data_IF_395750061121
#
_entry.id   IF_395750061121
#
_cell.length_a   1.000
_cell.length_b   1.000
_cell.length_c   1.000
_cell.angle_alpha   90.00
_cell.angle_beta   90.00
_cell.angle_gamma   90.00
#
_symmetry.space_group_name_H-M   'P 1'
#
loop_
_entity.id
_entity.type
_entity.pdbx_description
1 polymer ?
#
# COMPACT_ATOMS: atom_id res chain seq x y z
N UNK A 1 29.64 7.17 13.25
CA UNK A 1 28.86 5.46 13.24
C UNK A 1 27.47 6.13 13.66
N UNK A 2 26.31 6.28 12.36
CA UNK A 2 25.18 6.07 12.19
C UNK A 2 24.91 4.99 13.28
N UNK A 3 23.94 5.38 14.28
CA UNK A 3 23.15 3.98 14.97
C UNK A 3 22.03 3.68 13.89
N UNK A 4 21.47 2.42 13.92
CA UNK A 4 20.26 2.22 13.67
C UNK A 4 18.85 3.13 14.00
N UNK A 5 18.56 3.28 12.96
CA UNK A 5 17.35 4.29 12.87
C UNK A 5 16.35 2.94 12.53
N UNK A 6 15.58 3.08 13.41
CA UNK A 6 13.73 2.78 13.63
C UNK A 6 13.45 3.31 12.72
N UNK A 7 13.18 2.65 11.65
CA UNK A 7 12.16 2.96 10.93
C UNK A 7 10.72 3.45 10.85
N UNK A 8 10.31 4.17 11.31
CA UNK A 8 8.52 4.18 12.10
C UNK A 8 7.78 3.35 11.25
N UNK A 9 7.42 2.57 10.92
CA UNK A 9 6.42 1.63 10.79
C UNK A 9 5.16 2.61 10.15
N UNK A 10 5.10 2.68 8.94
CA UNK A 10 4.02 3.65 8.58
C UNK A 10 2.89 2.60 8.35
N UNK A 11 2.04 3.24 9.71
CA UNK A 11 0.86 2.54 9.95
C UNK A 11 -0.08 2.45 9.10
N UNK A 12 -0.87 2.16 8.43
CA UNK A 12 -1.67 2.15 7.25
C UNK A 12 -2.52 3.09 8.33
N UNK A 13 -2.68 4.44 8.30
CA UNK A 13 -3.86 5.03 8.77
C UNK A 13 -5.16 4.40 8.50
N UNK A 14 -5.52 3.86 8.90
CA UNK A 14 -7.10 3.47 8.77
C UNK A 14 -8.11 4.87 9.49
N UNK A 15 -8.06 5.38 8.62
CA UNK A 15 -8.76 6.76 8.64
C UNK A 15 -10.48 6.26 9.27
N UNK A 16 -11.03 5.66 10.18
CA UNK A 16 -11.88 5.74 11.09
C UNK A 16 -12.79 7.26 10.93
N UNK A 17 -13.53 6.90 9.62
CA UNK A 17 -15.29 8.24 9.29
C UNK A 17 -15.42 7.85 10.39
N UNK A 18 -15.76 8.04 11.54
CA UNK A 18 -16.92 8.38 12.47
C UNK A 18 -18.12 8.98 11.53
N UNK A 19 -18.84 8.90 10.91
CA UNK A 19 -20.23 8.82 10.75
C UNK A 19 -21.32 9.60 11.14
N UNK A 20 -21.37 10.75 11.79
CA UNK A 20 -22.53 11.02 12.02
C UNK A 20 -23.85 10.64 11.24
N UNK A 21 -24.65 9.85 12.47
CA UNK A 21 -26.00 9.06 11.74
C UNK A 21 -27.35 10.51 11.47
N UNK A 22 -27.55 10.26 10.40
CA UNK A 22 -29.22 11.14 10.19
C UNK A 22 -29.67 10.50 10.57
N UNK A 23 -30.95 10.84 11.82
CA UNK A 23 -31.75 9.49 12.24
C UNK A 23 -33.35 9.52 11.39
N UNK A 24 -33.00 8.39 10.89
CA UNK A 24 -34.24 7.77 10.05
C UNK A 24 -34.63 6.10 10.34
N UNK A 25 -35.86 5.38 10.70
CA UNK A 25 -35.72 4.31 11.58
C UNK A 25 -35.83 3.44 10.03
N UNK A 26 -34.78 2.86 9.65
CA UNK A 26 -35.15 1.47 8.82
C UNK A 26 -33.45 0.63 9.84
N UNK A 27 -34.35 0.07 10.82
CA UNK A 27 -33.15 -0.87 11.51
C UNK A 27 -33.25 -2.17 10.23
N UNK A 28 -31.85 -1.90 9.09
CA UNK A 28 -31.17 -3.47 8.45
C UNK A 28 -30.35 -3.36 9.92
N UNK A 29 -30.24 -4.51 10.15
CA UNK A 29 -29.30 -5.15 11.18
C UNK A 29 -28.09 -5.09 9.91
N UNK A 30 -27.22 -4.12 10.32
CA UNK A 30 -25.77 -4.57 9.97
C UNK A 30 -24.90 -5.86 10.42
N UNK A 31 -25.10 -6.43 9.39
CA UNK A 31 -24.20 -7.52 9.32
C UNK A 31 -23.09 -6.97 9.96
N UNK A 32 -22.75 -7.92 11.03
CA UNK A 32 -21.16 -7.33 12.16
C UNK A 32 -20.40 -8.24 10.92
N UNK A 33 -19.49 -7.23 10.46
CA UNK A 33 -17.92 -7.57 9.93
C UNK A 33 -17.42 -9.29 10.21
N UNK A 34 -17.44 -10.23 9.87
CA UNK A 34 -17.07 -11.45 10.07
C UNK A 34 -15.58 -11.36 10.80
N UNK A 35 -15.43 -12.25 11.83
CA UNK A 35 -14.05 -12.56 12.52
C UNK A 35 -12.81 -12.64 11.35
N UNK A 36 -13.74 -13.43 10.71
CA UNK A 36 -12.20 -13.90 9.48
C UNK A 36 -13.02 -13.48 8.07
N UNK A 37 -12.39 -13.27 7.24
CA UNK A 37 -13.18 -13.99 5.35
C UNK A 37 -11.93 -14.64 5.03
N UNK A 38 -12.36 -14.67 4.15
CA UNK A 38 -11.80 -15.68 2.73
C UNK A 38 -11.41 -14.95 1.76
N UNK A 39 -9.84 -15.45 1.48
CA UNK A 39 -9.44 -14.96 0.39
C UNK A 39 -8.72 -15.80 -0.45
N UNK A 40 -9.15 -15.94 -1.95
CA UNK A 40 -8.73 -16.70 -2.67
C UNK A 40 -7.10 -16.04 -3.51
N UNK A 41 -6.05 -17.09 -3.29
CA UNK A 41 -4.83 -16.69 -3.72
C UNK A 41 -5.02 -17.42 -5.03
N UNK A 42 -4.50 -16.67 -6.57
CA UNK A 42 -4.72 -17.16 -7.97
C UNK A 42 -3.33 -17.14 -7.95
N UNK A 43 -2.14 -18.02 -8.59
CA UNK A 43 -0.96 -18.07 -9.21
C UNK A 43 -1.23 -18.07 -10.62
N UNK A 44 -1.29 -16.61 -11.42
CA UNK A 44 -1.27 -16.82 -12.87
C UNK A 44 0.13 -16.22 -13.18
N UNK A 45 1.33 -16.39 -12.31
CA UNK A 45 2.45 -15.43 -12.67
C UNK A 45 3.26 -16.02 -13.53
N UNK A 46 3.34 -17.27 -13.70
CA UNK A 46 4.16 -18.22 -15.01
C UNK A 46 5.62 -18.47 -14.57
N UNK A 47 5.93 -18.13 -13.30
CA UNK A 47 7.21 -18.48 -12.91
C UNK A 47 7.96 -19.86 -12.73
N UNK A 48 6.52 -20.99 -12.67
CA UNK A 48 7.08 -22.32 -12.45
C UNK A 48 7.96 -22.57 -10.98
N UNK A 49 7.47 -21.47 -9.98
CA UNK A 49 8.59 -21.35 -8.98
C UNK A 49 7.50 -21.61 -7.83
N UNK A 50 7.95 -22.20 -6.19
CA UNK A 50 7.20 -22.46 -5.34
C UNK A 50 6.96 -20.95 -4.99
N UNK A 51 5.78 -20.53 -4.36
CA UNK A 51 5.18 -19.58 -3.81
C UNK A 51 5.52 -19.87 -2.35
N UNK A 52 5.50 -18.59 -1.46
CA UNK A 52 5.78 -18.82 0.10
C UNK A 52 4.96 -17.32 0.09
N UNK A 53 3.89 -17.64 0.93
CA UNK A 53 3.47 -16.69 1.85
C UNK A 53 2.97 -16.91 2.97
N UNK A 54 2.87 -15.29 3.49
CA UNK A 54 2.99 -15.13 4.81
C UNK A 54 2.17 -13.95 5.19
N UNK A 55 1.43 -14.06 6.16
CA UNK A 55 0.37 -13.16 6.96
C UNK A 55 1.11 -12.64 8.19
N UNK A 56 1.24 -11.22 7.92
CA UNK A 56 2.18 -11.14 9.11
C UNK A 56 1.42 -9.54 9.42
N UNK A 57 1.17 -9.31 10.51
CA UNK A 57 0.89 -7.97 11.01
C UNK A 57 0.15 -7.90 12.65
N UNK A 58 -0.80 -7.18 13.53
CA UNK A 58 -1.09 -6.63 14.29
C UNK A 58 -2.65 -6.96 14.84
N UNK A 59 -2.75 -8.27 15.41
CA UNK A 59 -4.33 -8.54 16.01
C UNK A 59 -4.70 -7.37 16.93
N UNK A 60 -6.32 -6.96 16.06
CA UNK A 60 -6.49 -5.87 16.42
C UNK A 60 -7.66 -5.88 17.58
N UNK A 61 -7.37 -6.85 17.96
CA UNK A 61 -8.37 -7.40 19.64
C UNK A 61 -7.38 -7.26 20.62
N UNK A 62 -6.19 -7.34 20.40
CA UNK A 62 -5.27 -7.85 21.19
C UNK A 62 -3.75 -6.58 21.25
N UNK A 63 -3.90 -5.88 20.22
CA UNK A 63 -2.88 -4.78 20.19
C UNK A 63 -1.22 -5.52 19.55
N UNK A 64 -1.49 -7.13 19.85
CA UNK A 64 0.20 -7.92 19.69
C UNK A 64 0.26 -8.25 18.12
N UNK A 65 1.74 -8.30 18.19
CA UNK A 65 2.27 -8.43 16.72
C UNK A 65 2.33 -9.90 16.35
N UNK A 66 2.56 -9.92 15.49
CA UNK A 66 2.22 -11.59 14.94
C UNK A 66 2.29 -12.11 13.75
N UNK A 67 1.87 -13.43 13.43
CA UNK A 67 1.44 -13.82 12.01
C UNK A 67 0.34 -14.69 12.04
N UNK A 68 -0.66 -14.64 11.03
CA UNK A 68 -1.47 -15.77 10.94
C UNK A 68 -1.56 -16.99 9.91
N UNK A 69 -1.83 -18.19 10.16
CA UNK A 69 -1.66 -19.12 9.41
C UNK A 69 -2.89 -19.44 8.17
N UNK A 70 -2.38 -19.87 7.71
CA UNK A 70 -3.46 -20.44 6.10
C UNK A 70 -4.69 -20.11 6.40
N UNK A 71 -5.46 -21.06 7.70
CA UNK A 71 -6.87 -20.77 8.54
C UNK A 71 -7.02 -19.59 8.92
N UNK A 72 -6.29 -18.97 9.50
CA UNK A 72 -6.69 -17.60 10.10
C UNK A 72 -6.23 -17.39 11.58
N UNK A 73 -5.64 -18.46 11.90
CA UNK A 73 -5.43 -18.93 13.43
C UNK A 73 -4.24 -17.72 13.70
N UNK A 74 -4.17 -16.88 14.81
CA UNK A 74 -3.04 -15.93 15.02
C UNK A 74 -1.86 -16.58 15.99
N UNK A 75 -0.44 -16.26 15.63
CA UNK A 75 0.27 -16.40 16.64
C UNK A 75 0.91 -15.44 16.44
N UNK A 76 1.63 -15.47 17.88
CA UNK A 76 1.83 -13.95 18.38
C UNK A 76 3.68 -14.18 18.15
N UNK A 77 4.16 -12.86 17.54
CA UNK A 77 6.15 -12.87 17.90
C UNK A 77 6.59 -13.59 19.12
N UNK A 78 7.69 -14.22 19.45
CA UNK A 78 8.12 -14.21 20.91
C UNK A 78 8.92 -12.90 20.36
N UNK A 79 10.10 -12.80 22.10
CA UNK A 79 10.49 -11.78 22.31
C UNK A 79 11.52 -11.44 21.37
N UNK A 80 12.35 -10.48 20.78
CA UNK A 80 13.09 -10.02 19.81
C UNK A 80 13.74 -9.73 20.48
N UNK A 81 15.37 -9.54 20.13
CA UNK A 81 16.83 -8.67 20.66
C UNK A 81 17.47 -7.65 20.07
N UNK A 82 18.62 -7.31 20.45
CA UNK A 82 19.20 -6.83 20.13
C UNK A 82 20.91 -7.20 20.45
N UNK A 83 21.58 -7.82 19.25
CA UNK A 83 20.87 -7.60 17.32
C UNK A 83 19.75 -8.56 17.36
N UNK A 84 19.04 -8.63 16.36
CA UNK A 84 18.01 -8.89 15.85
C UNK A 84 18.64 -10.69 15.61
N UNK A 85 17.44 -11.07 16.21
CA UNK A 85 17.03 -12.58 16.03
C UNK A 85 16.36 -13.10 15.25
N UNK A 86 16.41 -14.49 14.08
CA UNK A 86 15.49 -15.22 13.27
C UNK A 86 14.06 -15.41 14.43
N UNK A 87 13.50 -14.71 13.00
CA UNK A 87 11.89 -14.76 13.34
C UNK A 87 11.29 -16.42 13.26
N UNK A 88 10.17 -16.73 14.04
CA UNK A 88 9.82 -18.53 13.32
C UNK A 88 9.34 -18.34 12.00
N UNK A 89 9.44 -19.41 11.63
CA UNK A 89 8.86 -19.54 10.09
C UNK A 89 7.51 -19.46 10.00
N UNK A 90 7.15 -18.29 9.71
CA UNK A 90 5.84 -17.97 9.77
C UNK A 90 4.98 -17.74 7.77
N UNK A 91 6.14 -18.86 6.94
CA UNK A 91 5.64 -19.03 5.96
C UNK A 91 4.44 -20.49 5.95
N UNK A 92 3.46 -20.43 4.74
CA UNK A 92 2.78 -21.92 4.27
C UNK A 92 2.75 -21.95 2.39
N UNK A 93 2.87 -22.63 2.24
CA UNK A 93 3.05 -23.31 0.63
C UNK A 93 1.44 -22.32 0.06
N UNK A 94 1.83 -21.24 -0.90
CA UNK A 94 0.97 -20.79 -1.80
C UNK A 94 0.44 -21.84 -3.18
N UNK A 95 -0.21 -21.41 -3.68
CA UNK A 95 -1.02 -22.13 -5.42
C UNK A 95 0.53 -22.24 -6.37
N UNK A 96 0.41 -23.70 -6.95
CA UNK A 96 0.80 -23.76 -8.41
C UNK A 96 0.65 -22.79 -9.18
N UNK A 97 1.43 -22.93 -10.44
CA UNK A 97 1.31 -21.81 -11.23
C UNK A 97 0.00 -22.59 -11.98
N UNK A 98 -0.75 -21.35 -12.37
CA UNK A 98 -2.39 -21.21 -12.82
C UNK A 98 -3.35 -21.97 -11.87
N UNK A 99 -3.19 -22.61 -10.84
CA UNK A 99 -3.74 -23.06 -9.73
C UNK A 99 -4.39 -21.67 -8.75
N UNK A 100 -5.28 -22.12 -7.41
CA UNK A 100 -5.98 -21.48 -6.54
C UNK A 100 -6.01 -22.02 -5.59
N UNK A 101 -6.23 -21.40 -4.20
CA UNK A 101 -6.05 -21.40 -2.85
C UNK A 101 -7.04 -20.73 -1.95
N UNK A 102 -7.28 -20.97 -1.07
CA UNK A 102 -8.02 -20.53 -0.35
C UNK A 102 -7.84 -20.36 1.40
N UNK A 103 -7.52 -19.02 1.74
CA UNK A 103 -6.81 -18.90 3.02
C UNK A 103 -8.20 -18.01 3.95
N UNK A 104 -7.64 -17.69 4.72
CA UNK A 104 -8.67 -16.88 6.11
C UNK A 104 -7.62 -15.89 6.47
N UNK A 105 -8.03 -14.68 6.19
CA UNK A 105 -7.69 -13.46 6.55
C UNK A 105 -8.60 -12.95 7.93
N UNK A 106 -7.47 -13.01 9.03
CA UNK A 106 -8.55 -12.52 10.73
C UNK A 106 -8.08 -11.29 10.21
N UNK A 107 -8.99 -11.04 12.03
CA UNK A 107 -8.69 -9.50 12.03
C UNK A 107 -7.78 -9.07 12.33
N UNK A 108 -6.81 -8.69 11.25
CA UNK A 108 -5.71 -7.57 11.43
C UNK A 108 -5.50 -6.11 10.60
N UNK A 109 -4.47 -5.63 10.81
CA UNK A 109 -3.68 -4.46 9.88
C UNK A 109 -2.43 -4.71 9.80
N UNK A 110 -2.20 -5.53 8.26
CA UNK A 110 -0.72 -5.93 8.04
C UNK A 110 -0.42 -5.87 6.76
N UNK A 111 0.49 -7.05 6.68
CA UNK A 111 0.74 -7.65 5.06
C UNK A 111 0.52 -8.76 4.93
N UNK A 112 0.24 -8.98 3.95
CA UNK A 112 0.13 -10.71 3.58
C UNK A 112 1.27 -10.22 2.02
N UNK A 113 2.41 -11.22 2.52
CA UNK A 113 3.37 -11.04 1.79
C UNK A 113 3.04 -12.29 0.96
N UNK A 114 4.28 -12.40 -0.67
CA UNK A 114 4.47 -13.82 -1.24
C UNK A 114 6.18 -13.70 -1.41
N UNK A 115 6.32 -14.56 -1.97
CA UNK A 115 7.97 -14.38 -2.45
C UNK A 115 8.02 -16.14 -3.47
N UNK A 116 9.00 -15.52 -4.57
CA UNK A 116 8.84 -16.58 -5.35
C UNK A 116 10.46 -17.54 -5.41
N UNK A 117 10.02 -18.55 -5.15
CA UNK A 117 11.20 -19.95 -4.58
C UNK A 117 11.95 -19.91 -3.05
N UNK A 118 12.69 -18.98 -3.10
CA UNK A 118 13.46 -18.73 -0.91
C UNK A 118 12.25 -18.24 -0.54
N UNK A 119 12.23 -18.61 0.35
CA UNK A 119 11.73 -18.02 1.55
C UNK A 119 12.23 -16.90 2.34
N UNK A 120 11.13 -15.47 2.48
CA UNK A 120 12.41 -14.36 3.32
C UNK A 120 12.78 -14.60 4.61
N UNK A 121 13.57 -14.36 4.70
CA UNK A 121 14.56 -13.78 6.29
C UNK A 121 13.63 -12.67 7.15
N UNK A 122 12.80 -13.23 8.02
CA UNK A 122 12.59 -12.12 9.19
C UNK A 122 13.27 -12.16 9.97
N UNK A 123 13.23 -10.98 10.81
CA UNK A 123 14.50 -11.20 12.15
C UNK A 123 13.36 -10.30 13.47
N UNK A 124 13.44 -10.46 14.20
CA UNK A 124 12.64 -9.64 15.70
C UNK A 124 13.76 -9.14 16.38
N UNK A 125 13.90 -7.69 16.57
CA UNK A 125 14.22 -6.68 17.32
C UNK A 125 13.41 -6.50 18.35
N UNK A 126 13.86 -5.42 19.74
CA UNK A 126 12.56 -6.00 20.89
C UNK A 126 11.82 -5.08 20.90
N UNK A 127 11.88 -4.19 19.50
CA UNK A 127 10.60 -3.67 18.86
C UNK A 127 9.99 -4.00 18.02
N UNK A 128 9.80 -5.58 17.81
CA UNK A 128 9.15 -6.46 17.03
C UNK A 128 9.79 -6.73 15.72
N UNK A 129 9.24 -6.90 15.00
CA UNK A 129 9.50 -7.27 13.26
C UNK A 129 10.02 -6.82 12.32
N UNK A 130 11.23 -6.97 12.23
CA UNK A 130 12.39 -6.31 10.82
C UNK A 130 11.65 -6.72 9.81
N UNK A 131 11.29 -5.76 9.18
CA UNK A 131 10.77 -5.62 7.78
C UNK A 131 11.93 -5.64 7.01
N UNK A 132 11.79 -6.03 5.05
CA UNK A 132 13.14 -6.21 4.58
C UNK A 132 13.56 -5.32 4.06
N UNK A 133 14.11 -4.72 3.91
CA UNK A 133 15.23 -3.43 3.61
C UNK A 133 15.86 -4.02 2.34
N UNK A 134 15.14 -4.29 1.12
CA UNK A 134 16.01 -4.34 -0.05
C UNK A 134 16.56 -3.37 -0.43
N UNK A 135 17.27 -1.96 -0.12
CA UNK A 135 17.86 -0.74 -0.52
C UNK A 135 19.32 -0.83 0.41
N UNK A 136 19.16 -1.84 1.19
CA UNK A 136 20.33 -2.42 2.02
C UNK A 136 21.49 -3.28 1.34
N UNK A 137 22.07 -2.90 0.99
CA UNK A 137 22.75 -4.07 -0.09
C UNK A 137 23.44 -5.56 1.03
N UNK A 138 23.43 -5.02 2.03
CA UNK A 138 23.26 -6.45 3.17
C UNK A 138 22.00 -7.15 3.88
N UNK A 139 20.78 -6.51 3.11
CA UNK A 139 19.56 -7.42 3.58
C UNK A 139 19.64 -8.82 2.74
N UNK A 140 19.53 -9.61 3.54
CA UNK A 140 19.05 -11.02 2.91
C UNK A 140 18.23 -11.34 2.02
N UNK A 141 17.16 -10.38 1.97
CA UNK A 141 15.65 -10.69 1.10
C UNK A 141 16.18 -9.90 -0.24
N UNK A 142 17.55 -9.06 -0.29
CA UNK A 142 17.75 -8.29 -1.70
C UNK A 142 17.72 -9.14 -2.86
N UNK A 143 18.41 -10.27 -2.82
CA UNK A 143 17.83 -11.11 -3.94
C UNK A 143 17.11 -12.11 -4.30
N UNK A 144 15.94 -11.57 -2.95
CA UNK A 144 14.71 -12.87 -3.71
C UNK A 144 13.60 -11.93 -3.80
N UNK A 145 12.79 -12.16 -5.09
CA UNK A 145 11.74 -12.23 -5.84
C UNK A 145 10.50 -12.04 -5.01
N UNK A 146 10.00 -10.97 -4.91
CA UNK A 146 8.83 -11.14 -3.47
C UNK A 146 7.63 -9.53 -3.60
N UNK A 147 6.58 -9.80 -3.26
CA UNK A 147 5.90 -8.50 -2.68
C UNK A 147 5.39 -8.44 -1.80
N UNK A 148 3.95 -7.72 -1.29
CA UNK A 148 3.17 -8.05 -0.14
C UNK A 148 1.61 -6.74 -0.85
N UNK A 149 0.50 -7.49 -0.25
CA UNK A 149 -0.17 -6.46 -0.56
C UNK A 149 -0.69 -6.23 1.16
N UNK A 150 -1.14 -5.15 1.80
CA UNK A 150 -1.61 -4.43 2.74
C UNK A 150 -3.00 -4.41 3.48
N UNK A 151 -3.62 -4.71 4.24
CA UNK A 151 -4.96 -5.17 5.02
C UNK A 151 -5.45 -4.61 5.88
N UNK A 152 -6.27 -4.24 6.36
CA UNK A 152 -7.20 -4.06 7.50
C UNK A 152 -8.20 -4.56 7.24
N UNK A 153 -8.78 -5.63 8.15
CA UNK A 153 -10.12 -6.15 8.66
C UNK A 153 -10.57 -5.66 9.33
N UNK A 154 -11.33 -4.55 10.10
CA UNK A 154 -11.86 -4.26 11.08
C UNK A 154 -13.45 -4.04 11.28
N UNK A 155 -13.75 -3.28 12.31
CA UNK A 155 -15.54 -3.20 12.30
C UNK A 155 -15.84 -2.01 11.03
N UNK A 156 -14.75 -1.26 10.20
CA UNK A 156 -15.33 -0.84 9.37
C UNK A 156 -15.40 -1.66 7.81
N UNK A 157 -15.01 -2.79 7.85
CA UNK A 157 -14.87 -4.01 6.79
C UNK A 157 -13.67 -4.14 6.59
N UNK A 158 -13.39 -4.22 5.22
CA UNK A 158 -11.95 -5.27 4.68
C UNK A 158 -11.42 -3.68 3.76
N UNK A 159 -10.49 -3.23 4.17
CA UNK A 159 -9.30 -2.89 3.49
C UNK A 159 -8.20 -3.19 2.35
N UNK A 160 -8.19 -3.45 1.24
CA UNK A 160 -7.04 -4.42 0.68
C UNK A 160 -6.45 -3.97 -0.33
N UNK A 161 -5.23 -3.41 -0.41
CA UNK A 161 -4.35 -2.74 -1.48
C UNK A 161 -3.37 -3.59 -2.24
N UNK A 162 -3.06 -3.14 -3.67
CA UNK A 162 -2.13 -3.65 -3.64
C UNK A 162 -1.06 -2.19 -4.18
N UNK A 163 0.01 -2.13 -3.36
CA UNK A 163 1.02 -1.46 -2.89
C UNK A 163 2.60 -1.18 -3.61
N UNK A 164 2.76 -0.06 -4.09
CA UNK A 164 4.35 -0.21 -4.47
C UNK A 164 5.25 1.22 -4.28
N UNK A 165 4.13 1.42 -2.73
CA UNK A 165 5.27 2.87 -2.43
C UNK A 165 6.25 2.40 -1.82
N UNK A 166 7.11 1.02 -1.54
CA UNK A 166 8.49 0.78 -1.66
C UNK A 166 8.97 0.33 -2.60
N UNK A 167 8.44 -0.30 -3.55
CA UNK A 167 9.07 -1.23 -4.61
C UNK A 167 7.97 -1.29 -5.88
N UNK A 168 8.44 -1.10 -7.11
CA UNK A 168 7.65 -2.21 -7.91
C UNK A 168 8.32 -3.09 -8.03
N UNK A 169 7.43 -4.11 -7.89
CA UNK A 169 8.61 -5.44 -8.14
C UNK A 169 7.07 -6.75 -8.52
N UNK A 170 7.30 -7.85 -8.32
CA UNK A 170 6.02 -8.54 -8.71
C UNK A 170 4.87 -8.65 -8.82
N UNK A 171 4.41 -8.56 -9.69
CA UNK A 171 3.20 -7.52 -10.22
C UNK A 171 1.97 -8.67 -9.30
N UNK A 172 0.87 -7.71 -9.13
CA UNK A 172 -0.60 -8.25 -8.56
C UNK A 172 -1.41 -7.55 -8.09
N UNK A 173 -2.60 -8.01 -8.88
CA UNK A 173 -3.99 -7.53 -7.83
C UNK A 173 -4.70 -7.81 -7.16
N UNK A 174 -5.28 -7.12 -6.49
CA UNK A 174 -6.38 -7.46 -4.85
C UNK A 174 -7.94 -7.03 -5.73
N UNK A 175 -8.77 -7.42 -4.83
CA UNK A 175 -10.02 -7.83 -5.09
C UNK A 175 -10.84 -7.77 -3.84
N UNK A 176 -12.28 -7.71 -3.59
CA UNK A 176 -13.38 -7.87 -2.60
C UNK A 176 -14.88 -8.54 -3.72
N UNK A 177 -15.46 -9.30 -2.95
CA UNK A 177 -16.61 -9.70 -3.51
C UNK A 177 -17.65 -8.65 -2.32
N UNK A 178 -18.50 -8.09 -3.16
CA UNK A 178 -19.55 -7.28 -2.46
C UNK A 178 -20.72 -8.29 -2.06
N UNK A 179 -21.52 -7.45 -0.92
CA UNK A 179 -22.99 -8.26 -1.17
C UNK A 179 -23.76 -8.66 -2.02
N UNK A 180 -24.00 -7.41 -3.23
CA UNK A 180 -24.30 -8.04 -4.35
C UNK A 180 -24.11 -8.88 -5.40
N UNK A 181 -23.31 -9.53 -4.85
CA UNK A 181 -22.23 -10.38 -5.88
C UNK A 181 -20.87 -9.65 -6.67
N UNK A 182 -21.02 -8.42 -6.75
CA UNK A 182 -20.16 -7.52 -7.69
C UNK A 182 -19.01 -7.81 -7.05
N UNK A 183 -17.66 -7.79 -7.77
CA UNK A 183 -16.52 -7.69 -7.64
C UNK A 183 -15.46 -6.82 -7.48
N UNK A 184 -14.99 -6.05 -7.00
CA UNK A 184 -14.40 -4.83 -7.52
C UNK A 184 -12.75 -5.40 -7.22
N UNK A 185 -12.17 -5.04 -8.30
CA UNK A 185 -10.43 -5.31 -8.83
C UNK A 185 -9.88 -4.09 -9.14
N UNK A 186 -8.60 -4.31 -8.28
CA UNK A 186 -7.54 -3.13 -8.70
C UNK A 186 -6.10 -3.61 -8.82
N UNK A 187 -5.08 -3.15 -9.10
CA UNK A 187 -3.78 -3.28 -8.93
C UNK A 187 -3.08 -4.36 -10.42
N UNK A 188 -4.18 -4.67 -11.41
CA UNK A 188 -3.20 -5.33 -12.72
C UNK A 188 -2.89 -4.21 -13.62
N UNK A 189 -1.65 -4.82 -13.99
CA UNK A 189 -1.16 -3.76 -15.25
C UNK A 189 -1.82 -4.55 -16.29
N UNK A 190 -1.31 -3.49 -17.44
CA UNK A 190 -1.69 -3.71 -18.89
C UNK A 190 -0.88 -4.65 -19.49
N UNK A 191 -1.28 -5.64 -20.57
CA UNK A 191 -0.58 -6.11 -21.52
C UNK A 191 0.82 -5.27 -21.13
N UNK A 192 2.36 -5.94 -21.15
CA UNK A 192 3.72 -5.48 -21.29
C UNK A 192 3.72 -4.35 -20.51
N UNK A 193 2.81 -3.77 -19.54
CA UNK A 193 2.83 -2.85 -18.43
C UNK A 193 3.82 -3.39 -17.62
N UNK A 194 4.67 -4.45 -17.09
CA UNK A 194 5.68 -4.70 -15.95
C UNK A 194 7.07 -4.19 -16.17
N UNK A 195 7.39 -4.72 -17.91
CA UNK A 195 8.55 -4.71 -18.46
C UNK A 195 8.30 -2.62 -19.08
N UNK A 196 7.27 -2.03 -19.29
CA UNK A 196 7.04 -0.87 -19.79
C UNK A 196 7.47 -0.10 -18.70
N UNK A 197 6.86 -0.31 -17.20
CA UNK A 197 7.60 0.51 -16.48
C UNK A 197 8.74 0.55 -16.16
N UNK A 198 9.39 -0.39 -15.78
CA UNK A 198 11.37 -0.91 -16.57
C UNK A 198 11.91 0.16 -17.36
N UNK A 199 11.27 -0.06 -18.51
CA UNK A 199 11.53 0.57 -19.79
C UNK A 199 12.27 1.70 -19.63
N UNK A 200 10.74 2.66 -19.42
CA UNK A 200 10.51 3.73 -18.91
C UNK A 200 11.64 4.52 -18.21
N UNK A 201 11.63 4.03 -16.90
CA UNK A 201 12.80 4.09 -16.08
C UNK A 201 14.67 4.03 -16.37
N UNK A 202 14.34 3.04 -17.34
CA UNK A 202 16.03 2.90 -17.82
C UNK A 202 16.53 4.00 -18.93
N UNK A 203 15.49 3.86 -19.91
CA UNK A 203 15.16 5.10 -20.91
C UNK A 203 15.31 6.29 -20.44
N UNK A 204 14.85 7.00 -19.32
CA UNK A 204 14.85 8.27 -18.71
C UNK A 204 15.67 8.90 -18.21
N UNK A 205 17.16 8.25 -17.75
CA UNK A 205 18.29 8.27 -17.95
C UNK A 205 18.25 9.09 -16.27
N UNK A 206 19.57 10.04 -16.07
CA UNK A 206 19.28 10.78 -15.07
C UNK A 206 19.47 10.33 -13.48
N UNK A 207 19.42 9.18 -13.19
CA UNK A 207 19.49 8.26 -12.09
C UNK A 207 18.11 7.67 -11.80
N UNK A 208 16.71 7.73 -12.44
CA UNK A 208 16.04 6.67 -12.67
C UNK A 208 16.38 5.07 -12.77
N UNK A 209 17.02 5.30 -14.36
CA UNK A 209 17.60 3.65 -13.94
C UNK A 209 17.98 3.26 -13.02
N UNK A 210 18.91 4.01 -11.82
CA UNK A 210 19.39 3.30 -10.46
C UNK A 210 18.54 2.84 -9.71
N UNK A 211 17.05 3.07 -9.98
CA UNK A 211 16.13 2.33 -9.03
C UNK A 211 15.86 0.97 -9.34
N UNK A 212 16.08 0.40 -10.60
CA UNK A 212 16.31 -1.10 -10.83
C UNK A 212 16.68 -1.68 -10.37
N UNK A 213 16.77 -2.66 -9.25
CA UNK A 213 17.77 -3.79 -8.86
C UNK A 213 17.45 -4.91 -9.49
N UNK A 214 18.33 -5.22 -9.65
CA UNK A 214 18.74 -6.60 -10.27
C UNK A 214 19.88 -7.76 -9.62
N UNK A 215 19.40 -9.01 -9.57
CA UNK A 215 20.69 -9.85 -9.19
C UNK A 215 22.00 -9.59 -9.80
N UNK A 216 22.67 -10.71 -9.69
CA UNK A 216 23.83 -10.86 -9.85
C UNK A 216 24.40 -11.48 -11.17
N UNK A 217 23.11 -12.23 -11.50
CA UNK A 217 23.13 -12.47 -12.49
C UNK A 217 22.56 -11.85 -14.32
N UNK A 218 21.86 -10.54 -13.46
CA UNK A 218 21.30 -9.57 -14.22
C UNK A 218 19.85 -9.96 -14.23
N UNK A 219 19.20 -10.80 -13.54
CA UNK A 219 17.87 -10.80 -13.97
C UNK A 219 16.85 -9.66 -12.67
N UNK A 220 15.89 -8.65 -13.42
CA UNK A 220 15.17 -7.96 -12.74
C UNK A 220 14.48 -8.15 -11.79
N UNK A 221 14.52 -7.58 -10.47
CA UNK A 221 13.66 -7.74 -9.50
C UNK A 221 12.78 -7.12 -9.12
N UNK A 222 13.11 -5.83 -9.27
CA UNK A 222 12.28 -4.56 -8.60
C UNK A 222 12.69 -3.39 -9.30
N UNK A 223 11.97 -2.44 -9.38
CA UNK A 223 12.67 -0.72 -8.96
C UNK A 223 12.27 -0.53 -7.49
N UNK A 224 13.10 0.45 -6.98
CA UNK A 224 12.68 0.89 -5.57
C UNK A 224 12.01 2.12 -5.98
N UNK A 225 11.41 2.89 -4.84
CA UNK A 225 10.67 3.80 -4.84
C UNK A 225 11.83 4.73 -4.69
N UNK A 226 11.48 6.24 -5.29
CA UNK A 226 12.80 6.96 -5.29
C UNK A 226 13.79 6.82 -3.80
N UNK A 227 12.30 7.49 -3.11
CA UNK A 227 13.37 7.88 -1.79
C UNK A 227 14.29 6.54 -1.27
N UNK A 228 14.27 5.01 -1.05
CA UNK A 228 14.58 4.17 -1.12
C UNK A 228 16.11 3.87 -2.66
N UNK A 229 15.75 4.15 -3.02
CA UNK A 229 16.65 4.54 -4.43
C UNK A 229 17.34 5.66 -3.85
N UNK A 230 17.12 6.85 -3.71
CA UNK A 230 18.21 7.11 -2.76
C UNK A 230 19.43 6.90 -1.82
N UNK A 231 18.23 6.43 -0.44
CA UNK A 231 18.95 5.68 0.29
C UNK A 231 19.94 4.57 -0.34
N UNK A 232 19.76 3.68 -1.17
CA UNK A 232 20.91 3.05 -1.82
C UNK A 232 21.49 3.71 -3.24
N UNK A 233 21.63 5.03 -3.10
CA UNK A 233 22.42 5.58 -3.57
C UNK A 233 22.27 5.92 -4.98
N UNK A 234 20.65 6.11 -5.55
CA UNK A 234 20.45 6.47 -6.54
C UNK A 234 20.67 8.28 -6.25
N UNK A 235 20.98 9.30 -7.61
CA UNK A 235 21.31 10.11 -7.89
C UNK A 235 20.30 11.15 -8.16
N UNK A 236 19.03 10.93 -7.06
CA UNK A 236 17.61 11.51 -7.16
C UNK A 236 17.16 12.25 -6.05
N UNK A 237 18.37 12.79 -5.04
CA UNK A 237 18.52 13.88 -3.85
C UNK A 237 18.00 14.91 -4.29
N UNK A 238 18.30 15.92 -5.68
CA UNK A 238 18.06 16.53 -6.17
C UNK A 238 16.88 16.88 -7.30
N UNK A 239 16.16 15.89 -7.76
CA UNK A 239 15.49 15.59 -8.68
C UNK A 239 14.30 16.27 -8.93
N UNK A 240 13.97 17.07 -7.94
CA UNK A 240 12.66 17.81 -8.03
C UNK A 240 12.81 19.55 -7.24
N UNK A 241 14.00 19.62 -7.01
CA UNK A 241 14.04 21.11 -6.62
C UNK A 241 13.99 22.02 -7.33
N UNK A 242 13.96 21.72 -8.44
CA UNK A 242 13.46 22.73 -9.66
C UNK A 242 11.91 23.09 -9.60
N UNK A 243 11.24 22.11 -9.51
CA UNK A 243 9.92 22.34 -9.10
C UNK A 243 9.53 22.87 -7.86
N UNK A 244 9.92 22.00 -6.87
CA UNK A 244 9.82 22.74 -5.16
C UNK A 244 10.16 24.34 -5.47
N UNK A 245 11.25 24.99 -6.22
CA UNK A 245 11.92 26.49 -6.03
C UNK A 245 10.33 27.02 -6.76
N UNK A 246 10.02 26.63 -7.90
CA UNK A 246 8.92 27.12 -8.55
C UNK A 246 7.77 27.42 -7.81
N UNK A 247 7.47 26.63 -7.00
CA UNK A 247 6.03 26.37 -6.47
C UNK A 247 6.58 27.03 -5.67
N UNK A 248 7.29 27.54 -4.61
CA UNK A 248 7.63 28.10 -3.57
C UNK A 248 7.60 29.61 -3.69
N UNK A 249 8.21 30.07 -5.25
CA UNK A 249 8.35 31.27 -5.97
C UNK A 249 6.73 31.26 -6.32
N UNK A 250 5.85 30.92 -6.75
CA UNK A 250 4.55 30.91 -7.09
C UNK A 250 3.94 31.91 -5.78
N UNK A 251 4.32 30.75 -4.72
CA UNK A 251 3.20 31.19 -3.63
C UNK A 251 3.77 31.83 -2.45
N UNK A 252 4.75 32.36 -2.40
CA UNK A 252 5.27 33.50 -1.91
C UNK A 252 4.37 34.98 -2.43
N UNK A 253 3.60 35.15 -3.57
CA UNK A 253 2.55 35.80 -4.27
C UNK A 253 1.30 35.81 -4.48
N UNK A 254 0.84 34.31 -4.73
CA UNK A 254 -0.16 34.07 -4.75
C UNK A 254 -0.55 32.71 -3.34
N UNK A 255 -2.07 32.48 -3.43
CA UNK A 255 -2.74 31.72 -2.10
C UNK A 255 -2.59 30.62 -3.09
N UNK A 256 -2.24 29.57 -1.95
CA UNK A 256 -2.32 27.83 -2.25
C UNK A 256 -3.64 28.02 -1.53
N UNK A 257 -5.14 27.10 -1.73
CA UNK A 257 -6.16 27.10 -0.95
C UNK A 257 -6.11 25.23 -0.96
N UNK A 258 -6.52 24.80 0.19
CA UNK A 258 -6.11 23.73 0.17
C UNK A 258 -7.70 23.21 1.36
N UNK A 259 -8.28 21.77 0.32
CA UNK A 259 -9.88 21.68 0.89
C UNK A 259 -9.42 20.05 1.26
N UNK A 260 -8.69 19.61 2.33
CA UNK A 260 -8.00 18.50 3.06
C UNK A 260 -9.83 17.44 2.67
N UNK A 261 -10.63 17.73 3.03
CA UNK A 261 -11.85 16.40 3.47
C UNK A 261 -13.05 16.96 2.47
N UNK A 262 -13.18 15.71 1.26
CA UNK A 262 -14.15 16.14 0.40
C UNK A 262 -15.50 16.17 0.73
N UNK A 263 -15.62 15.49 2.25
CA UNK A 263 -17.20 15.32 3.05
C UNK A 263 -17.44 16.67 3.26
N UNK A 264 -16.39 17.69 3.90
CA UNK A 264 -16.52 18.99 4.25
C UNK A 264 -15.46 20.19 3.66
N UNK A 265 -16.33 20.59 2.66
CA UNK A 265 -15.48 21.21 1.54
C UNK A 265 -15.46 22.88 1.98
N UNK A 266 -15.90 23.05 3.23
CA UNK A 266 -16.16 24.18 3.47
C UNK A 266 -14.80 24.50 4.68
N UNK A 267 -13.99 23.33 5.32
CA UNK A 267 -12.87 23.26 6.03
C UNK A 267 -11.97 23.55 4.86
N UNK A 268 -11.27 25.07 4.61
CA UNK A 268 -10.37 25.45 3.66
C UNK A 268 -9.14 26.20 4.62
N UNK A 269 -8.38 25.36 4.50
CA UNK A 269 -6.43 26.00 4.84
C UNK A 269 -5.81 27.33 2.97
N UNK A 270 -5.35 28.55 4.05
CA UNK A 270 -5.09 29.36 2.45
C UNK A 270 -3.35 29.33 2.77
N UNK A 271 -3.06 28.83 2.65
CA UNK A 271 -1.25 28.45 2.10
C UNK A 271 -0.41 29.81 1.69
N UNK A 272 0.53 30.66 1.92
CA UNK A 272 1.20 31.15 1.40
C UNK A 272 3.08 31.39 2.13
N UNK A 273 4.04 31.26 1.35
CA UNK A 273 5.43 31.38 1.70
C UNK A 273 5.94 32.49 1.85
N UNK A 274 6.32 32.53 3.02
CA UNK A 274 7.09 33.42 4.15
C UNK A 274 8.61 33.30 4.07
N UNK A 275 9.71 33.74 3.29
CA UNK A 275 10.92 33.10 3.34
C UNK A 275 11.29 31.74 2.98
N UNK A 276 11.65 30.66 3.67
CA UNK A 276 11.23 29.26 3.07
C UNK A 276 10.28 28.17 3.89
N UNK A 277 9.73 29.05 4.21
CA UNK A 277 8.17 28.30 4.86
C UNK A 277 7.05 28.66 3.96
N UNK A 278 6.30 27.60 4.03
CA UNK A 278 4.73 27.55 3.70
C UNK A 278 4.16 27.61 4.80
N UNK A 279 3.20 28.42 5.28
CA UNK A 279 2.36 29.13 6.29
C UNK A 279 0.87 28.81 5.57
N UNK A 280 0.10 28.01 6.89
CA UNK A 280 -1.26 27.64 6.28
C UNK A 280 -2.24 28.13 7.62
N UNK A 281 -3.36 29.25 7.00
CA UNK A 281 -4.34 30.12 8.01
C UNK A 281 -5.17 29.32 8.01
N UNK A 282 -6.30 29.29 8.46
CA UNK A 282 -7.46 28.45 8.36
C UNK A 282 -8.72 29.82 8.25
N UNK A 283 -10.32 29.83 8.32
CA UNK A 283 -10.97 30.32 7.83
C UNK A 283 -11.09 31.46 8.67
N UNK A 284 -10.43 31.69 9.54
CA UNK A 284 -10.47 33.16 10.72
C UNK A 284 -8.81 33.98 10.14
N UNK A 285 -8.37 33.12 9.63
CA UNK A 285 -6.86 33.77 9.58
C UNK A 285 -5.62 33.09 10.41
N UNK A 286 -6.15 32.43 11.86
CA UNK A 286 -5.46 31.86 12.35
C UNK A 286 -4.06 31.06 11.85
N UNK A 287 -2.99 31.02 12.07
CA UNK A 287 -1.75 29.80 11.50
C UNK A 287 -2.32 28.62 12.00
N UNK A 288 -2.59 28.13 10.96
CA UNK A 288 -3.33 26.58 11.32
C UNK A 288 -2.03 25.29 11.43
N UNK A 289 -0.78 25.92 10.22
CA UNK A 289 0.80 24.52 10.37
C UNK A 289 1.29 25.36 9.67
N UNK A 290 2.37 25.16 9.64
CA UNK A 290 3.56 25.57 8.98
C UNK A 290 4.61 23.88 7.88
N UNK A 291 5.35 24.92 6.96
CA UNK A 291 5.85 23.77 6.35
C UNK A 291 7.15 23.91 6.01
N UNK A 292 8.37 24.06 6.66
CA UNK A 292 9.76 24.22 5.74
C UNK A 292 9.57 23.57 4.38
N UNK A 293 10.35 24.49 3.49
CA UNK A 293 10.70 23.93 2.38
C UNK A 293 11.06 22.48 1.72
N UNK A 294 10.19 21.54 1.55
CA UNK A 294 11.09 20.32 1.52
C UNK A 294 12.29 19.66 0.37
N UNK A 295 12.80 19.03 0.76
CA UNK A 295 13.63 18.32 -0.97
C UNK A 295 12.78 17.36 -1.50
N UNK A 296 13.89 16.80 -2.35
CA UNK A 296 13.80 15.80 -2.82
C UNK A 296 12.95 14.57 -2.34
N UNK A 297 13.89 14.19 -1.63
CA UNK A 297 13.85 13.35 -0.71
C UNK A 297 12.27 13.18 0.49
N UNK A 298 12.21 14.12 1.38
CA UNK A 298 10.96 14.24 1.86
C UNK A 298 9.91 14.25 1.20
N UNK A 299 9.84 14.78 -0.47
CA UNK A 299 8.65 14.92 -1.23
C UNK A 299 8.92 13.40 -1.87
N UNK A 300 9.31 12.54 -2.22
CA UNK A 300 9.19 11.02 -2.41
C UNK A 300 9.08 9.90 -1.29
N UNK A 301 9.30 10.55 -0.36
CA UNK A 301 8.88 9.86 0.84
C UNK A 301 7.81 10.20 1.68
N UNK A 302 7.23 11.06 1.77
CA UNK A 302 6.27 11.89 2.33
C UNK A 302 6.33 12.48 3.79
N UNK A 303 7.66 12.56 4.37
CA UNK A 303 7.96 12.49 5.57
C UNK A 303 9.33 13.84 6.13
N UNK A 304 9.71 13.76 7.05
CA UNK A 304 10.55 14.88 7.70
C UNK A 304 9.85 16.49 7.47
N UNK A 305 10.37 17.04 6.46
CA UNK A 305 9.66 18.19 6.27
C UNK A 305 8.15 18.65 5.86
N UNK A 306 7.63 17.28 5.61
CA UNK A 306 6.44 16.96 4.97
C UNK A 306 5.72 15.90 6.19
N UNK A 307 6.27 15.40 7.36
CA UNK A 307 5.81 14.75 8.43
C UNK A 307 4.62 14.99 8.73
N UNK A 308 3.24 13.84 8.79
CA UNK A 308 1.90 14.02 8.55
C UNK A 308 1.68 12.98 9.56
N UNK A 309 1.41 13.78 10.97
CA UNK A 309 0.25 13.38 12.34
C UNK A 309 -0.46 12.93 11.88
N UNK A 310 -1.37 11.83 12.94
CA UNK A 310 -2.48 11.75 12.73
C UNK A 310 -3.20 12.45 13.55
N UNK A 311 -3.90 13.69 12.98
CA UNK A 311 -4.36 14.62 13.46
C UNK A 311 -5.12 15.28 12.50
N UNK A 312 -6.51 16.30 12.61
CA UNK A 312 -7.41 16.60 11.75
C UNK A 312 -6.67 18.07 11.45
N UNK A 313 -5.37 18.81 11.57
CA UNK A 313 -5.20 19.89 10.75
C UNK A 313 -3.79 19.76 9.63
N UNK A 314 -2.70 19.51 11.08
CA UNK A 314 -1.46 19.47 9.98
C UNK A 314 -1.23 18.27 9.31
N UNK A 315 -1.73 16.97 9.56
CA UNK A 315 -1.73 15.70 8.90
C UNK A 315 -2.59 15.42 7.83
N UNK A 316 -3.39 16.26 7.28
CA UNK A 316 -4.30 16.51 6.20
C UNK A 316 -3.94 17.04 5.33
N UNK A 317 -3.55 18.24 5.63
CA UNK A 317 -2.30 19.15 5.18
C UNK A 317 -1.26 18.79 4.10
N UNK A 318 -0.55 18.17 5.26
CA UNK A 318 0.77 17.22 4.57
C UNK A 318 0.69 16.46 3.67
N UNK A 319 -0.33 15.77 3.63
CA UNK A 319 -0.79 14.40 2.93
C UNK A 319 -1.36 15.17 1.49
N UNK A 320 -1.90 16.12 1.61
CA UNK A 320 -2.48 16.86 0.40
C UNK A 320 -1.38 17.43 -0.22
N UNK A 321 -0.57 18.37 0.06
CA UNK A 321 0.45 18.75 0.09
C UNK A 321 2.20 17.88 -0.83
N UNK A 322 2.11 16.54 0.31
CA UNK A 322 2.80 15.72 -0.49
C UNK A 322 1.99 15.18 -2.04
N UNK A 323 1.33 14.71 -1.91
CA UNK A 323 0.69 14.32 -2.77
C UNK A 323 0.57 15.42 -4.01
N UNK A 324 0.26 16.66 -3.85
CA UNK A 324 0.49 17.50 -4.72
C UNK A 324 1.55 18.02 -5.52
N UNK A 325 3.11 17.56 -4.75
CA UNK A 325 4.15 18.01 -5.22
C UNK A 325 4.89 16.70 -5.58
N UNK A 326 4.63 15.10 -5.38
CA UNK A 326 4.48 14.16 -6.14
C UNK A 326 4.10 14.35 -7.78
N UNK A 327 2.45 14.12 -7.39
CA UNK A 327 1.81 14.78 -8.88
C UNK A 327 1.78 15.80 -10.00
N UNK A 328 3.24 16.80 -9.37
CA UNK A 328 3.70 18.35 -10.03
C UNK A 328 2.03 19.02 -10.21
N UNK A 329 1.37 18.87 -9.44
CA UNK A 329 -0.03 20.24 -9.78
C UNK A 329 -0.13 21.50 -9.15
N UNK A 330 0.74 21.56 -8.60
CA UNK A 330 0.67 22.78 -7.76
C UNK A 330 1.05 24.26 -8.56
N UNK A 331 1.95 24.30 -9.76
CA UNK A 331 2.48 25.13 -10.54
C UNK A 331 0.86 25.53 -11.57
N UNK A 332 -0.09 24.44 -11.56
CA UNK A 332 -1.51 25.17 -12.53
C UNK A 332 -2.66 24.73 -11.91
N UNK A 333 -2.51 24.14 -10.58
CA UNK A 333 -3.76 24.29 -9.97
C UNK A 333 -3.65 24.83 -8.50
N UNK A 334 -3.80 26.44 -8.36
CA UNK A 334 -3.67 26.82 -6.95
C UNK A 334 -5.04 25.78 -6.01
N UNK A 335 -5.98 25.27 -6.53
CA UNK A 335 -6.76 24.73 -5.18
C UNK A 335 -6.80 23.20 -5.35
N UNK A 336 -6.13 22.99 -3.94
CA UNK A 336 -5.81 21.50 -3.77
C UNK A 336 -6.84 20.16 -2.80
N UNK A 337 -6.52 19.03 -2.77
CA UNK A 337 -5.89 18.21 -3.64
C UNK A 337 -6.62 18.55 -5.37
N UNK A 338 -6.35 18.79 -6.33
CA UNK A 338 -6.13 18.22 -7.71
C UNK A 338 -7.06 16.71 -7.78
N UNK A 339 -8.00 16.64 -8.10
CA UNK A 339 -8.31 15.14 -8.38
C UNK A 339 -8.94 14.86 -10.06
N UNK A 340 -8.00 15.45 -10.81
CA UNK A 340 -8.20 15.03 -12.20
C UNK A 340 -6.88 14.40 -12.69
N UNK A 341 -6.79 13.03 -13.03
CA UNK A 341 -5.66 12.25 -13.24
C UNK A 341 -5.02 12.70 -14.67
N UNK A 342 -5.47 13.48 -15.46
CA UNK A 342 -5.06 14.28 -16.70
C UNK A 342 -4.58 15.63 -16.32
N UNK A 343 -4.10 16.01 -15.14
CA UNK A 343 -3.38 17.00 -14.40
C UNK A 343 -1.93 16.57 -14.16
N UNK A 344 -2.14 15.87 -13.54
CA UNK A 344 -0.85 14.37 -13.34
C UNK A 344 0.25 14.30 -13.56
N UNK A 345 1.52 14.72 -13.13
CA UNK A 345 2.64 14.62 -14.15
C UNK A 345 3.01 15.15 -15.06
N UNK A 346 2.46 16.20 -15.05
CA UNK A 346 2.50 17.18 -16.17
C UNK A 346 3.62 18.01 -16.73
N UNK A 347 4.20 18.30 -15.71
CA UNK A 347 5.29 18.71 -15.32
C UNK A 347 6.47 18.00 -16.17
N UNK A 348 7.84 18.44 -16.51
CA UNK A 348 9.00 17.45 -16.87
C UNK A 348 9.68 16.97 -15.82
N UNK A 349 9.66 17.99 -14.41
CA UNK A 349 10.66 17.72 -13.19
C UNK A 349 9.07 17.36 -12.09
N UNK A 350 9.12 15.46 -12.29
CA UNK A 350 7.95 15.24 -11.21
C UNK A 350 8.54 13.85 -11.01
N UNK A 351 7.55 13.04 -10.13
CA UNK A 351 7.78 11.65 -9.90
C UNK A 351 7.51 10.93 -10.93
N UNK A 352 8.45 10.20 -11.58
CA UNK A 352 8.79 9.55 -12.53
C UNK A 352 8.23 8.20 -12.27
N UNK A 353 8.61 7.57 -11.03
CA UNK A 353 8.43 6.31 -10.96
C UNK A 353 6.84 5.97 -10.64
N UNK A 354 6.54 6.69 -9.88
CA UNK A 354 4.54 7.12 -9.76
C UNK A 354 4.12 7.43 -10.73
N UNK A 355 4.61 8.37 -11.80
CA UNK A 355 3.58 8.65 -13.36
C UNK A 355 4.05 7.12 -13.86
N UNK A 356 4.82 6.29 -14.28
CA UNK A 356 5.22 5.25 -15.16
C UNK A 356 4.29 4.23 -14.62
N UNK A 357 4.06 4.08 -13.05
CA UNK A 357 3.50 2.70 -12.68
C UNK A 357 2.25 3.48 -12.76
N UNK A 358 1.35 4.86 -12.46
CA UNK A 358 0.02 4.79 -13.11
C UNK A 358 -0.39 4.66 -14.56
N UNK A 359 0.47 4.95 -15.46
CA UNK A 359 0.09 4.90 -16.80
C UNK A 359 0.43 3.65 -17.06
N UNK A 360 1.17 2.70 -16.56
CA UNK A 360 1.01 1.55 -16.80
C UNK A 360 -0.08 0.34 -16.45
N UNK A 361 -1.07 1.10 -15.26
CA UNK A 361 -2.04 0.32 -14.40
C UNK A 361 -3.22 0.07 -15.65
N UNK A 362 -3.80 -0.96 -15.66
CA UNK A 362 -5.19 -1.23 -16.05
C UNK A 362 -6.14 -0.42 -15.93
N UNK A 363 -6.20 0.17 -15.01
CA UNK A 363 -7.52 0.98 -14.41
C UNK A 363 -7.19 2.82 -13.77
N UNK A 364 -5.89 2.66 -14.14
CA UNK A 364 -4.52 3.87 -13.46
C UNK A 364 -4.71 4.27 -12.51
N UNK A 365 -4.98 3.29 -11.62
CA UNK A 365 -4.64 3.54 -9.91
C UNK A 365 -3.76 2.88 -9.75
N UNK A 366 -2.63 3.48 -8.87
CA UNK A 366 -1.80 2.92 -8.24
C UNK A 366 -1.35 2.85 -6.76
N UNK A 367 -0.53 2.96 -6.06
CA UNK A 367 -0.61 3.18 -4.31
C UNK A 367 1.19 3.39 -4.84
N UNK A 368 1.70 4.64 -5.49
CA UNK A 368 3.35 4.59 -5.78
C UNK A 368 3.67 5.58 -4.92
N UNK A 369 3.43 6.36 -3.84
CA UNK A 369 3.77 7.02 -2.53
C UNK A 369 3.14 7.23 -1.57
N UNK A 370 3.21 7.36 -0.26
CA UNK A 370 2.45 6.99 0.93
C UNK A 370 1.39 7.44 1.01
N UNK A 371 0.99 8.58 0.07
CA UNK A 371 -0.31 9.32 0.28
C UNK A 371 -1.23 9.82 -1.30
N UNK A 372 -0.79 8.93 -1.80
CA UNK A 372 -1.27 8.44 -3.25
C UNK A 372 -2.91 8.25 -3.26
N UNK A 373 -3.78 7.89 -2.22
CA UNK A 373 -5.04 8.15 -1.32
C UNK A 373 -5.74 9.39 -1.61
N UNK A 374 -4.76 10.75 -1.22
CA UNK A 374 -5.54 11.60 -1.68
C UNK A 374 -6.37 11.77 -2.90
N UNK A 375 -7.70 12.07 -3.16
CA UNK A 375 -8.18 11.90 -3.70
C UNK A 375 -8.61 10.93 -4.95
N UNK A 376 -8.60 9.74 -4.03
CA UNK A 376 -9.01 8.51 -4.44
C UNK A 376 -8.35 7.91 -5.99
N UNK A 377 -7.02 7.83 -5.77
CA UNK A 377 -6.32 7.38 -6.93
C UNK A 377 -5.20 5.68 -6.51
N UNK A 378 -5.13 5.94 -5.56
CA UNK A 378 -4.57 4.93 -4.92
C UNK A 378 -5.32 3.07 -5.78
N UNK A 379 -4.60 2.47 -5.85
CA UNK A 379 -4.71 0.51 -5.99
C UNK A 379 -5.55 0.00 -4.74
N UNK A 380 -6.50 0.57 -3.78
CA UNK A 380 -7.26 0.42 -3.08
C UNK A 380 -8.69 -0.63 -2.93
N UNK A 381 -9.42 -1.63 -2.74
CA UNK A 381 -10.65 -1.89 -2.71
C UNK A 381 -10.86 -1.82 -0.92
N UNK A 382 -12.41 -1.65 -1.15
CA UNK A 382 -12.70 -1.53 0.13
C UNK A 382 -14.32 -1.90 0.07
N UNK A 383 -14.24 -2.95 1.40
CA UNK A 383 -16.03 -2.86 1.38
C UNK A 383 -16.54 -2.83 2.64
N UNK A 384 -17.68 -2.47 3.47
CA UNK A 384 -17.93 -2.03 4.75
C UNK A 384 -18.78 -3.96 5.38
N UNK A 385 -19.32 -4.46 4.21
CA UNK A 385 -20.03 -5.85 4.50
C UNK A 385 -19.25 -7.14 3.18
N UNK A 386 -17.79 -7.10 3.51
CA UNK A 386 -17.16 -7.86 2.51
C UNK A 386 -17.37 -9.65 2.39
N UNK A 387 -18.00 -9.63 1.40
CA UNK A 387 -17.93 -11.36 1.52
C UNK A 387 -16.73 -12.16 0.60
N UNK A 388 -15.92 -12.03 0.60
CA UNK A 388 -14.93 -12.82 -0.40
C UNK A 388 -13.54 -11.75 -0.97
N UNK A 389 -12.68 -12.05 -0.32
CA UNK A 389 -11.18 -11.11 -0.95
C UNK A 389 -10.55 -12.69 -2.04
N UNK A 390 -9.85 -11.32 -3.19
CA UNK A 390 -8.92 -11.62 -4.23
C UNK A 390 -7.78 -11.44 -3.93
N UNK A 391 -6.80 -12.25 -4.34
CA UNK A 391 -5.57 -12.19 -4.38
C UNK A 391 -4.96 -12.09 -5.76
N UNK A 392 -4.56 -12.16 -6.88
CA UNK A 392 -4.37 -12.22 -8.13
C UNK A 392 -2.56 -12.28 -8.20
N UNK A 393 -1.70 -13.11 -8.47
CA UNK A 393 -0.26 -13.45 -8.56
C UNK A 393 -0.19 -12.81 -10.40
N UNK A 394 0.29 -11.68 -10.96
CA UNK A 394 -0.10 -11.55 -12.07
C UNK A 394 0.81 -12.04 -12.85
N UNK A 395 1.21 -12.54 -14.30
CA UNK A 395 2.57 -12.87 -14.72
C UNK A 395 3.18 -11.28 -15.03
N UNK A 396 4.82 -11.77 -15.17
CA UNK A 396 5.39 -10.20 -15.83
C UNK A 396 5.31 -9.69 -17.18
N UNK A 397 4.82 -10.28 -17.58
CA UNK A 397 4.35 -9.95 -19.40
C UNK A 397 3.22 -8.68 -18.89
N UNK A 398 2.83 -8.85 -18.03
CA UNK A 398 1.12 -8.21 -17.75
C UNK A 398 -0.12 -9.05 -18.14
N UNK A 399 -1.04 -7.98 -18.41
CA UNK A 399 -2.80 -8.86 -18.29
C UNK A 399 -2.79 -10.02 -17.72
N UNK A 400 -3.87 -10.42 -17.02
CA UNK A 400 -4.21 -11.00 -15.90
C UNK A 400 -5.87 -11.65 -17.06
N UNK A 401 -6.03 -12.95 -16.54
CA UNK A 401 -7.39 -13.24 -16.43
C UNK A 401 -8.13 -12.92 -15.11
N UNK A 402 -9.44 -12.46 -15.32
CA UNK A 402 -10.66 -12.06 -14.38
C UNK A 402 -10.18 -13.63 -13.05
N UNK A 403 -9.92 -13.62 -11.72
CA UNK A 403 -10.28 -14.49 -10.53
C UNK A 403 -11.27 -15.32 -11.53
N UNK A 404 -10.97 -16.69 -11.61
CA UNK A 404 -12.32 -17.48 -11.20
C UNK A 404 -13.16 -17.35 -10.22
N UNK A 405 -14.88 -17.56 -10.85
CA UNK A 405 -15.81 -17.56 -9.58
C UNK A 405 -14.96 -18.58 -8.45
N UNK A 406 -15.38 -18.10 -7.22
CA UNK A 406 -15.13 -19.16 -6.24
C UNK A 406 -15.95 -20.30 -6.09
N UNK A 407 -15.30 -21.50 -6.88
CA UNK A 407 -16.23 -22.89 -7.02
C UNK A 407 -17.00 -22.85 -5.49
N UNK A 408 -18.34 -23.16 -5.74
CA UNK A 408 -19.20 -22.98 -4.18
C UNK A 408 -18.36 -24.43 -3.46
N UNK A 409 -18.05 -24.20 -2.50
CA UNK A 409 -17.95 -25.89 -1.91
C UNK A 409 -18.63 -26.41 -1.26
N UNK A 410 -18.54 -27.73 -1.77
CA UNK A 410 -20.02 -28.69 -1.84
C UNK A 410 -20.32 -28.61 -0.32
N UNK A 411 -21.97 -28.79 0.00
CA UNK A 411 -22.45 -28.47 0.86
C UNK A 411 -21.38 -29.97 2.20
N UNK A 412 -21.21 -29.69 3.89
CA UNK A 412 -20.56 -30.87 4.08
C UNK A 412 -21.77 -32.19 4.14
N UNK A 413 -20.82 -33.06 3.52
CA UNK A 413 -21.80 -34.26 3.12
C UNK A 413 -22.22 -34.89 4.73
N UNK A 414 -23.61 -35.83 4.50
CA UNK A 414 -24.14 -35.41 6.19
C UNK A 414 -23.57 -36.38 6.71
N UNK A 415 -23.47 -36.29 7.91
CA UNK A 415 -22.65 -37.15 8.85
C UNK A 415 -24.42 -38.38 9.23
N UNK A 416 -23.18 -39.73 9.03
CA UNK A 416 -23.86 -40.61 8.77
C UNK A 416 -24.74 -40.85 9.76
N UNK A 417 -25.92 -40.99 10.53
CA UNK A 417 -26.72 -41.28 11.15
C UNK A 417 -26.52 -42.61 11.53
N UNK A 418 -26.57 -42.64 13.27
CA UNK A 418 -25.68 -43.84 13.82
C UNK A 418 -26.93 -45.03 13.49
N UNK A 419 -26.58 -46.13 13.57
CA UNK A 419 -27.55 -47.06 13.32
C UNK A 419 -27.71 -47.37 14.70
N UNK A 420 -29.24 -47.73 14.52
CA UNK A 420 -29.94 -47.98 16.36
C UNK A 420 -29.69 -49.51 16.45
N UNK A 421 -28.97 -49.71 17.61
CA UNK A 421 -28.61 -51.05 17.76
C UNK A 421 -29.29 -51.22 18.53
N UNK A 422 -30.27 -52.49 17.96
CA UNK A 422 -31.39 -53.41 18.49
C UNK A 422 -30.62 -54.19 20.17
N UNK A 423 -31.46 -54.19 21.22
CA UNK A 423 -31.06 -54.74 22.15
C UNK A 423 -30.47 -56.40 22.26
N UNK A 424 -29.91 -56.94 22.77
CA UNK A 424 -29.99 -58.48 22.88
C UNK A 424 -31.01 -59.06 23.33
N UNK A 425 -31.44 -59.91 23.08
CA UNK A 425 -32.80 -60.60 23.44
C UNK A 425 -32.56 -61.79 24.69
#
# INVERSE_FOLDING_TARGET
RPGPRLLASVAAAALGVTGLLATGPVHRAEAAVPDTIALTVTNNSGTGRQVHLYNLGTELATGRQGWADADGTFHPWPGGAVPPVPAPDASFAGPADGESMTIRLPRFSGRLYFSYGDKLDFRLATGGLVQPAVQNPTDPNRNILFNWSEYTLNDSGLWLNSTQVDMFSAPYAVGVKRPDGQVAMTGHLKPGGYQGVLDALEERGGGWEKLIQRRPDGTVLRALAPSHGIEAGAPLRYSLDDYIDRVWRKYATQTLTVTPFSYQPEIKYHGRVTGDTMNFTDGSGALAASFPKPDSDSVYGCYKHLDAPNDLVRGPLARTLCAALNRSTLLDNPHQPDTSPAAFYQDPVTNHYAREIHEHMADGKAYAFAFDDVGAHESLVHDGDPRHAYMVLDPMTGGSAPPPDPTPTPPPSPTPTPTPTLPPT
#
